data_IF_048055925007
#
_entry.id   IF_048055925007
#
_cell.length_a   1.000
_cell.length_b   1.000
_cell.length_c   1.000
_cell.angle_alpha   90.00
_cell.angle_beta   90.00
_cell.angle_gamma   90.00
#
_symmetry.space_group_name_H-M   'P 1'
#
loop_
_entity.id
_entity.type
_entity.pdbx_description
1 polymer ?
#
# COMPACT_ATOMS: atom_id res chain seq x y z
N UNK A 1 14.03 -13.25 -20.82
CA UNK A 1 12.80 -11.81 -21.27
C UNK A 1 11.91 -12.13 -20.31
N UNK A 2 10.74 -12.92 -20.46
CA UNK A 2 10.21 -13.63 -19.54
C UNK A 2 10.08 -13.62 -17.93
N UNK A 3 10.79 -13.63 -17.80
CA UNK A 3 11.43 -13.36 -16.09
C UNK A 3 10.93 -12.40 -15.66
N UNK A 4 11.58 -11.42 -16.56
CA UNK A 4 11.64 -9.53 -16.35
C UNK A 4 10.27 -9.26 -16.42
N UNK A 5 9.25 -9.80 -17.22
CA UNK A 5 8.44 -9.50 -17.93
C UNK A 5 7.40 -9.53 -16.63
N UNK A 6 7.53 -11.36 -16.03
CA UNK A 6 6.50 -11.33 -15.17
C UNK A 6 6.95 -11.19 -13.37
N UNK A 7 8.45 -10.58 -13.31
CA UNK A 7 8.85 -9.86 -12.31
C UNK A 7 8.07 -8.53 -12.39
N UNK A 8 7.89 -7.71 -13.31
CA UNK A 8 7.95 -5.93 -13.46
C UNK A 8 6.59 -5.97 -13.11
N UNK A 9 5.49 -7.23 -13.93
CA UNK A 9 4.32 -7.13 -13.75
C UNK A 9 2.99 -7.62 -12.56
N UNK A 10 3.68 -8.53 -11.69
CA UNK A 10 3.58 -9.43 -10.87
C UNK A 10 4.08 -9.07 -9.39
N UNK A 11 5.25 -9.10 -9.58
CA UNK A 11 6.06 -9.14 -8.20
C UNK A 11 6.84 -7.91 -7.82
N UNK A 12 6.79 -6.80 -8.82
CA UNK A 12 7.65 -5.59 -8.63
C UNK A 12 6.45 -5.11 -8.00
N UNK A 13 6.57 -3.96 -7.13
CA UNK A 13 5.87 -2.57 -6.39
C UNK A 13 6.46 -1.47 -7.13
N UNK A 14 5.13 -0.82 -8.08
CA UNK A 14 5.92 0.92 -8.68
C UNK A 14 5.28 2.40 -7.79
N UNK A 15 6.34 3.37 -7.16
CA UNK A 15 5.70 3.93 -6.54
C UNK A 15 4.98 4.88 -7.08
N UNK A 16 4.97 4.81 -8.69
CA UNK A 16 4.23 5.78 -9.53
C UNK A 16 2.47 5.32 -9.17
N UNK A 17 2.33 4.31 -9.14
CA UNK A 17 1.17 3.28 -8.73
C UNK A 17 0.20 3.07 -7.00
N UNK A 18 1.16 4.15 -6.53
CA UNK A 18 0.98 3.76 -5.06
C UNK A 18 1.26 2.37 -4.55
N UNK A 19 2.75 2.28 -4.96
CA UNK A 19 2.75 0.80 -4.04
C UNK A 19 2.15 -0.26 -4.36
N UNK A 20 1.53 -0.49 -5.79
CA UNK A 20 0.84 -1.33 -6.53
C UNK A 20 1.78 -2.19 -7.36
N UNK A 21 1.15 -3.39 -7.74
CA UNK A 21 2.15 -4.00 -9.26
C UNK A 21 1.25 -3.50 -10.38
N UNK A 22 1.65 -3.70 -11.59
CA UNK A 22 1.02 -3.38 -12.81
C UNK A 22 -0.25 -4.55 -13.16
N UNK A 23 -0.20 -5.42 -12.61
CA UNK A 23 -0.85 -6.06 -13.17
C UNK A 23 -2.26 -6.27 -11.94
N UNK A 24 -1.92 -5.55 -10.63
CA UNK A 24 -3.03 -5.20 -10.05
C UNK A 24 -3.81 -4.10 -10.13
N UNK A 25 -3.36 -3.02 -10.67
CA UNK A 25 -4.20 -2.00 -11.52
C UNK A 25 -4.81 -2.67 -12.40
N UNK A 26 -4.10 -2.87 -13.90
CA UNK A 26 -4.81 -3.57 -15.05
C UNK A 26 -6.18 -4.21 -14.80
N UNK A 27 -5.85 -5.37 -13.50
CA UNK A 27 -7.21 -6.07 -13.18
C UNK A 27 -8.15 -5.45 -12.28
N UNK A 28 -8.27 -4.19 -11.96
CA UNK A 28 -8.91 -3.01 -11.25
C UNK A 28 -8.91 -3.68 -10.06
N UNK A 29 -8.01 -4.15 -9.10
CA UNK A 29 -7.91 -4.84 -7.99
C UNK A 29 -7.37 -3.71 -6.92
N UNK A 30 -7.04 -2.96 -7.54
CA UNK A 30 -6.14 -1.48 -6.95
C UNK A 30 -7.25 -0.72 -6.04
N UNK A 31 -8.12 -0.53 -5.41
CA UNK A 31 -9.19 0.26 -5.35
C UNK A 31 -9.09 -0.47 -3.60
N UNK A 32 -9.47 -2.16 -4.04
CA UNK A 32 -10.14 -3.04 -2.40
C UNK A 32 -8.78 -2.95 -1.83
N UNK A 33 -7.00 -3.30 -2.44
CA UNK A 33 -6.04 -3.30 -1.85
C UNK A 33 -5.82 -2.18 -0.99
N UNK A 34 -5.86 -0.98 -1.72
CA UNK A 34 -5.48 0.68 -0.77
C UNK A 34 -6.60 0.72 0.16
N UNK A 35 -8.19 0.22 -0.30
CA UNK A 35 -9.35 0.55 1.18
C UNK A 35 -8.80 -0.43 2.22
N UNK A 36 -8.34 -1.47 2.01
CA UNK A 36 -7.90 -2.82 2.93
C UNK A 36 -6.52 -2.41 3.64
N UNK A 37 -5.61 -1.90 2.94
CA UNK A 37 -4.47 -1.18 3.91
C UNK A 37 -4.81 0.31 4.48
N UNK A 38 -5.47 1.22 4.13
CA UNK A 38 -6.30 1.88 4.70
C UNK A 38 -6.54 1.73 6.31
N UNK A 39 -7.78 0.36 6.15
CA UNK A 39 -8.04 0.36 7.57
C UNK A 39 -7.11 -0.49 8.26
N UNK A 40 -6.09 -1.27 7.78
CA UNK A 40 -5.10 -1.53 8.74
C UNK A 40 -4.53 -0.80 9.52
N UNK A 41 -4.06 0.85 8.52
CA UNK A 41 -3.53 1.91 8.76
C UNK A 41 -3.79 2.63 10.04
N UNK A 42 -4.83 2.61 9.82
CA UNK A 42 -5.59 3.39 10.81
C UNK A 42 -5.72 3.18 12.77
N UNK A 43 -5.59 2.20 13.01
CA UNK A 43 -5.59 2.13 14.69
C UNK A 43 -4.33 2.57 14.66
N UNK A 44 -2.87 1.75 14.36
CA UNK A 44 -1.32 2.35 14.75
C UNK A 44 -0.97 3.90 14.64
N UNK A 45 -1.69 4.38 13.49
CA UNK A 45 -2.02 6.00 13.69
C UNK A 45 -2.14 6.67 14.48
N UNK A 46 -3.70 6.12 14.55
CA UNK A 46 -4.60 6.43 16.00
C UNK A 46 -3.46 6.58 17.39
N UNK A 47 -3.32 5.75 17.45
CA UNK A 47 -2.10 5.32 18.87
C UNK A 47 -1.59 5.95 18.89
N UNK A 48 -0.38 6.30 17.60
CA UNK A 48 0.86 7.22 17.63
C UNK A 48 0.37 8.86 17.36
N UNK A 49 -0.57 8.80 17.52
CA UNK A 49 -1.06 10.67 17.34
C UNK A 49 -1.49 10.77 18.53
N UNK A 50 -1.95 9.72 19.40
CA UNK A 50 -2.52 9.59 21.06
C UNK A 50 -1.29 9.88 21.81
N UNK A 51 -0.54 9.21 21.81
CA UNK A 51 1.02 8.96 21.96
C UNK A 51 1.88 9.80 22.23
N UNK A 52 1.98 10.91 20.81
CA UNK A 52 2.42 12.10 20.54
C UNK A 52 2.15 13.23 21.15
N UNK A 53 0.91 13.37 21.77
CA UNK A 53 -0.34 14.81 22.17
C UNK A 53 0.34 14.30 23.94
N UNK A 54 0.65 13.35 24.41
CA UNK A 54 0.39 13.12 25.58
C UNK A 54 2.25 13.45 25.96
N UNK A 55 3.08 12.94 24.90
CA UNK A 55 4.55 13.72 24.82
C UNK A 55 4.74 15.48 25.05
N UNK A 56 3.64 15.95 24.02
CA UNK A 56 4.04 17.26 23.88
C UNK A 56 3.26 18.49 24.81
N UNK A 57 2.31 17.33 26.51
CA UNK A 57 1.74 18.23 27.00
C UNK A 57 2.82 18.11 28.25
#
# INVERSE_FOLDING_TARGET
MEAFVDHYNHHRYHESINNQTPADVYFGRDHAILKQRERIKRKPIETRRLQRRKFAA
#
